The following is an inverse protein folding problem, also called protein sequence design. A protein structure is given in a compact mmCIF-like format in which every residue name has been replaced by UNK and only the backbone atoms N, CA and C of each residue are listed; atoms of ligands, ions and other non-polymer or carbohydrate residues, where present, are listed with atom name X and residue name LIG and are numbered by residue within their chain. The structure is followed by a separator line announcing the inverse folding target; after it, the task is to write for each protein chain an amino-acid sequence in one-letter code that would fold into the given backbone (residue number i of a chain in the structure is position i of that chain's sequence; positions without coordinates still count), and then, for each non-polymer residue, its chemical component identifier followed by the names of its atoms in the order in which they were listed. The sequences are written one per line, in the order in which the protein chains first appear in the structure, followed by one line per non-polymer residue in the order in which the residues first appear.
data_IF_898336998142
#
_entry.id   IF_898336998142
#
_cell.length_a   1.000
_cell.length_b   1.000
_cell.length_c   1.000
_cell.angle_alpha   90.00
_cell.angle_beta   90.00
_cell.angle_gamma   90.00
#
_symmetry.space_group_name_H-M   'P 1'
#
loop_
_entity.id
_entity.type
_entity.pdbx_description
1 polymer ?
#
# COMPACT_ATOMS: atom_id res chain seq x y z
N UNK A 1 1.74 -10.19 -11.09
CA UNK A 1 0.50 -9.78 -10.94
C UNK A 1 -0.44 -10.76 -12.19
N UNK A 2 -1.03 -11.32 -12.17
CA UNK A 2 -1.69 -12.44 -12.97
C UNK A 2 -3.45 -11.56 -13.02
N UNK A 3 -3.10 -10.70 -14.03
CA UNK A 3 -4.51 -9.73 -14.55
C UNK A 3 -5.05 -9.86 -15.46
N UNK A 4 -5.22 -8.98 -16.61
CA UNK A 4 -5.64 -9.31 -17.68
C UNK A 4 -4.43 -9.60 -18.68
N UNK A 5 -3.60 -9.17 -17.55
CA UNK A 5 -2.17 -9.50 -18.42
C UNK A 5 -1.24 -10.23 -17.45
N UNK A 6 -0.55 -10.72 -17.26
CA UNK A 6 0.89 -11.23 -16.24
C UNK A 6 1.90 -10.25 -16.51
N UNK A 7 2.25 -9.29 -15.40
CA UNK A 7 2.95 -8.56 -15.20
C UNK A 7 4.12 -8.62 -14.12
N UNK A 8 5.43 -8.13 -14.36
CA UNK A 8 6.51 -8.92 -13.56
C UNK A 8 7.18 -7.30 -13.03
N UNK A 9 6.98 -7.01 -11.65
CA UNK A 9 7.71 -5.55 -11.42
C UNK A 9 8.83 -5.93 -10.95
N UNK A 10 10.29 -5.57 -11.03
CA UNK A 10 11.15 -5.76 -10.47
C UNK A 10 12.03 -4.68 -9.80
N UNK A 11 12.55 -4.56 -8.53
CA UNK A 11 13.62 -3.42 -8.11
C UNK A 11 14.50 -4.13 -7.49
N UNK A 12 15.58 -3.68 -6.94
CA UNK A 12 16.74 -3.83 -6.35
C UNK A 12 16.85 -2.33 -5.14
N UNK A 13 17.40 -2.88 -3.79
CA UNK A 13 17.68 -1.91 -3.15
C UNK A 13 18.35 -0.60 -3.05
N UNK A 14 17.70 0.67 -3.68
CA UNK A 14 18.49 1.74 -4.01
C UNK A 14 17.86 2.05 -5.37
N UNK A 15 17.88 1.16 -6.56
CA UNK A 15 17.62 0.91 -7.73
C UNK A 15 16.49 1.83 -8.17
N UNK A 16 15.96 1.19 -9.73
CA UNK A 16 14.97 1.90 -10.35
C UNK A 16 13.84 0.58 -10.11
N UNK A 17 11.90 1.16 -10.46
CA UNK A 17 11.03 -0.08 -10.35
C UNK A 17 10.80 -0.38 -11.77
N UNK A 18 11.02 -1.15 -12.21
CA UNK A 18 10.63 -1.35 -13.74
C UNK A 18 9.68 -2.85 -14.22
N UNK A 19 8.40 -2.30 -14.63
CA UNK A 19 7.50 -3.16 -15.37
C UNK A 19 7.74 -3.84 -16.64
N UNK A 20 7.24 -5.16 -16.56
CA UNK A 20 7.11 -5.95 -17.57
C UNK A 20 6.34 -7.09 -17.93
N UNK A 21 5.66 -6.80 -18.99
CA UNK A 21 4.61 -7.46 -19.20
C UNK A 21 5.00 -8.67 -20.41
N UNK A 22 4.24 -9.93 -19.91
CA UNK A 22 4.41 -10.98 -20.53
C UNK A 22 3.54 -10.97 -21.87
N UNK A 23 4.70 -11.47 -22.84
CA UNK A 23 4.36 -11.64 -24.39
C UNK A 23 3.70 -13.50 -24.29
N UNK A 24 2.80 -13.86 -24.35
CA UNK A 24 2.72 -15.44 -24.18
C UNK A 24 2.69 -15.79 -25.23
N UNK A 25 2.86 -15.08 -26.43
CA UNK A 25 3.29 -15.98 -27.66
C UNK A 25 4.85 -16.36 -27.79
N UNK A 26 5.76 -15.21 -27.35
CA UNK A 26 7.25 -15.61 -27.01
C UNK A 26 7.83 -16.16 -25.45
N UNK A 27 7.05 -16.34 -24.72
CA UNK A 27 7.33 -16.57 -23.55
C UNK A 27 7.99 -15.74 -22.90
N UNK A 28 8.09 -14.48 -23.18
CA UNK A 28 8.93 -13.29 -22.66
C UNK A 28 8.48 -12.45 -21.99
N UNK A 29 9.23 -12.28 -20.86
CA UNK A 29 8.73 -10.60 -20.27
C UNK A 29 9.27 -9.64 -20.97
N UNK A 30 8.48 -8.74 -21.44
CA UNK A 30 9.41 -7.63 -22.46
C UNK A 30 9.01 -6.35 -21.56
N UNK A 31 9.91 -5.43 -20.99
CA UNK A 31 10.16 -4.15 -20.60
C UNK A 31 8.90 -3.50 -21.18
N UNK A 32 7.97 -2.84 -20.66
CA UNK A 32 6.66 -1.90 -21.17
C UNK A 32 6.99 -1.48 -19.86
N UNK A 33 7.43 -1.06 -18.81
CA UNK A 33 7.03 0.44 -17.66
C UNK A 33 8.61 0.69 -16.93
N UNK A 34 9.46 1.54 -18.08
CA UNK A 34 10.49 1.37 -17.50
C UNK A 34 10.61 2.75 -16.23
N UNK A 35 11.84 2.45 -15.40
CA UNK A 35 11.35 3.33 -14.44
C UNK A 35 10.62 4.12 -13.86
N UNK A 36 9.55 3.09 -13.20
CA UNK A 36 7.79 3.52 -12.52
C UNK A 36 8.24 4.37 -11.48
N UNK A 37 7.53 5.19 -11.38
CA UNK A 37 7.18 6.25 -10.64
C UNK A 37 6.10 6.36 -9.76
N UNK A 38 5.57 6.75 -8.81
CA UNK A 38 4.45 6.65 -7.94
C UNK A 38 3.85 8.14 -7.99
N UNK A 39 2.64 8.36 -8.29
CA UNK A 39 2.07 10.01 -8.43
C UNK A 39 2.35 10.57 -6.81
N UNK A 40 2.66 11.74 -6.65
CA UNK A 40 2.98 12.16 -5.04
C UNK A 40 1.54 12.21 -4.51
N UNK A 41 0.29 12.35 -4.96
CA UNK A 41 -0.82 12.09 -5.01
C UNK A 41 -2.13 11.67 -5.71
N UNK A 42 -2.77 11.29 -5.39
CA UNK A 42 -4.17 10.43 -5.99
C UNK A 42 -5.70 10.44 -4.92
N UNK A 43 -6.79 11.15 -5.38
CA UNK A 43 -7.81 10.97 -4.28
C UNK A 43 -8.46 9.19 -4.89
N UNK A 44 -7.82 7.88 -4.57
CA UNK A 44 -8.47 6.92 -4.24
C UNK A 44 -7.90 6.23 -3.00
N UNK A 45 -8.68 5.35 -2.65
CA UNK A 45 -7.78 4.55 -1.36
C UNK A 45 -8.29 3.15 -1.57
N UNK A 46 -7.70 2.30 -0.55
CA UNK A 46 -8.09 0.76 -0.70
C UNK A 46 -8.01 0.15 0.60
N UNK A 47 -9.16 -0.45 1.05
CA UNK A 47 -9.16 -1.01 2.41
C UNK A 47 -10.31 -1.95 2.66
N UNK A 48 -9.98 -2.72 3.43
CA UNK A 48 -11.47 -3.71 3.52
C UNK A 48 -12.07 -2.61 5.05
N UNK A 49 -13.10 -2.31 4.21
CA UNK A 49 -14.01 -1.18 5.13
C UNK A 49 -15.21 -2.29 5.97
N UNK A 50 -15.23 -3.89 5.50
CA UNK A 50 -15.66 -4.51 6.64
C UNK A 50 -15.67 -4.66 7.59
N UNK A 51 -13.96 -4.56 7.85
CA UNK A 51 -13.34 -4.47 9.26
C UNK A 51 -13.57 -3.33 9.97
N UNK A 52 -14.41 -2.34 9.79
CA UNK A 52 -14.16 -0.63 9.93
C UNK A 52 -14.71 -0.99 11.57
N UNK A 53 -15.96 -2.07 11.96
CA UNK A 53 -16.14 -2.36 13.39
C UNK A 53 -15.09 -2.14 14.58
N UNK A 54 -13.83 -2.76 14.03
CA UNK A 54 -12.59 -3.20 14.62
C UNK A 54 -11.52 -2.37 14.71
N UNK A 55 -11.31 -1.56 13.72
CA UNK A 55 -10.46 -0.58 13.65
C UNK A 55 -10.47 0.22 14.76
N UNK A 56 -9.27 0.87 14.89
CA UNK A 56 -8.99 1.69 15.90
C UNK A 56 -9.83 3.67 15.69
N UNK A 57 -9.93 4.23 16.34
CA UNK A 57 -10.37 5.81 16.32
C UNK A 57 -10.02 6.46 15.25
N UNK A 58 -8.81 6.61 15.82
CA UNK A 58 -7.77 7.11 14.24
C UNK A 58 -7.65 6.80 12.70
N UNK A 59 -8.32 5.48 12.81
CA UNK A 59 -8.42 4.63 11.36
C UNK A 59 -9.96 5.05 11.01
N UNK A 60 -10.64 4.89 11.62
CA UNK A 60 -11.91 5.62 11.68
C UNK A 60 -12.10 6.48 11.09
N UNK A 61 -11.59 8.09 11.54
CA UNK A 61 -11.13 9.22 11.46
C UNK A 61 -11.28 9.22 10.13
N UNK A 62 -9.85 8.93 9.46
CA UNK A 62 -9.24 9.07 8.59
C UNK A 62 -9.67 8.48 7.25
N UNK A 63 -10.29 7.51 7.53
CA UNK A 63 -11.78 6.95 6.33
C UNK A 63 -12.37 7.69 6.24
N UNK A 64 -13.28 8.16 7.46
CA UNK A 64 -14.38 9.29 7.52
C UNK A 64 -14.26 10.38 6.69
N UNK A 65 -12.94 11.14 7.19
CA UNK A 65 -12.38 12.17 6.09
C UNK A 65 -12.34 12.23 4.76
N UNK A 66 -11.93 10.81 4.04
CA UNK A 66 -12.05 10.60 2.97
C UNK A 66 -13.08 10.20 2.20
N UNK A 67 -14.18 10.42 2.95
CA UNK A 67 -15.64 10.20 2.43
C UNK A 67 -16.31 11.12 2.04
N UNK A 68 -16.25 11.97 3.25
CA UNK A 68 -16.46 13.06 3.69
C UNK A 68 -15.98 14.57 4.07
N UNK A 69 -15.04 14.78 2.86
CA UNK A 69 -13.83 15.93 3.32
C UNK A 69 -14.78 17.12 3.53
N UNK A 70 -14.01 17.84 4.20
CA UNK A 70 -14.18 19.40 4.55
C UNK A 70 -14.61 20.57 2.85
N UNK A 71 -13.44 19.83 2.42
CA UNK A 71 -13.58 20.47 0.79
C UNK A 71 -12.86 19.73 0.02
N UNK A 72 -13.45 19.75 -1.15
CA UNK A 72 -13.02 19.11 -2.72
C UNK A 72 -14.07 17.85 -2.76
N UNK A 73 -13.58 16.93 -3.40
CA UNK A 73 -14.54 15.68 -3.73
C UNK A 73 -13.79 14.64 -2.81
N UNK A 74 -14.78 13.67 -2.21
CA UNK A 74 -14.88 12.43 -1.84
C UNK A 74 -13.74 11.66 -2.51
N UNK A 75 -12.97 10.62 -1.96
CA UNK A 75 -11.70 9.95 -2.54
C UNK A 75 -12.88 8.85 -3.37
N UNK A 76 -11.99 8.09 -4.33
CA UNK A 76 -12.44 6.55 -4.76
C UNK A 76 -12.32 5.67 -3.89
N UNK A 77 -12.87 4.95 -3.58
CA UNK A 77 -13.58 3.77 -3.13
C UNK A 77 -12.18 2.30 -4.27
N UNK A 78 -11.52 1.95 -3.83
CA UNK A 78 -11.24 0.45 -4.81
C UNK A 78 -10.58 -0.42 -3.74
N UNK A 79 -11.34 -1.77 -3.23
CA UNK A 79 -10.72 -2.72 -2.76
C UNK A 79 -10.88 -3.90 -3.77
N UNK A 80 -10.14 -4.78 -4.26
CA UNK A 80 -9.84 -5.78 -5.11
C UNK A 80 -9.87 -6.95 -4.79
N UNK A 81 -9.16 -7.10 -3.50
CA UNK A 81 -9.38 -8.03 -2.13
C UNK A 81 -8.13 -8.82 -2.06
N UNK A 82 -6.72 -8.65 -3.54
CA UNK A 82 -5.96 -8.98 -3.81
C UNK A 82 -4.49 -8.20 -3.44
N UNK A 83 -3.89 -8.26 -2.41
CA UNK A 83 -2.63 -7.41 -2.08
C UNK A 83 -2.01 -6.82 -3.20
N UNK A 84 -1.53 -7.84 -4.16
CA UNK A 84 -0.81 -7.80 -5.36
C UNK A 84 -1.45 -7.32 -6.56
N UNK A 85 -2.56 -6.78 -6.52
CA UNK A 85 -3.78 -5.98 -7.67
C UNK A 85 -3.80 -4.70 -6.90
N UNK A 86 -4.18 -4.68 -5.70
CA UNK A 86 -4.25 -3.17 -5.27
C UNK A 86 -3.22 -2.55 -4.94
N UNK A 87 -1.75 -3.02 -4.60
CA UNK A 87 -0.94 -2.13 -4.67
C UNK A 87 -0.35 -2.32 -6.20
N UNK A 88 -0.43 -3.00 -7.01
CA UNK A 88 0.09 -2.66 -8.70
C UNK A 88 -0.88 -1.40 -9.39
N UNK A 89 -2.40 -1.19 -8.98
CA UNK A 89 -2.84 -0.34 -9.38
C UNK A 89 -2.64 0.94 -8.30
N UNK A 90 -2.03 0.94 -7.07
CA UNK A 90 -1.84 1.99 -6.64
C UNK A 90 -0.27 2.40 -7.14
N UNK A 91 0.29 1.70 -7.39
CA UNK A 91 2.05 1.82 -7.73
C UNK A 91 1.64 2.86 -9.20
N UNK A 92 0.99 2.27 -10.08
CA UNK A 92 0.09 3.08 -11.02
C UNK A 92 -0.16 4.32 -11.08
N UNK A 93 -1.49 4.51 -10.53
CA UNK A 93 -2.10 5.63 -10.38
C UNK A 93 -1.65 6.69 -9.13
N UNK A 94 -1.46 5.88 -8.37
CA UNK A 94 -1.21 6.47 -6.80
C UNK A 94 -2.55 6.41 -5.83
N UNK A 95 -2.55 7.22 -4.41
CA UNK A 95 -3.61 6.77 -3.52
C UNK A 95 -3.04 5.98 -2.81
N UNK A 96 -3.75 5.86 -2.05
CA UNK A 96 -3.46 4.96 -0.83
C UNK A 96 -4.15 3.19 -0.49
N UNK A 97 -3.42 2.27 -0.61
CA UNK A 97 -3.38 0.76 0.17
C UNK A 97 -3.61 0.80 1.44
N UNK A 98 -4.30 0.19 2.51
CA UNK A 98 -4.11 -0.16 3.78
C UNK A 98 -4.71 -1.24 4.18
N UNK A 99 -4.05 -2.29 4.55
CA UNK A 99 -4.38 -3.01 5.49
C UNK A 99 -4.06 -2.67 7.47
N UNK A 100 -4.42 -1.97 7.85
CA UNK A 100 -4.31 -1.85 9.18
C UNK A 100 -4.42 -3.08 10.31
N UNK A 101 -3.96 -3.08 11.61
CA UNK A 101 -3.99 -3.33 12.22
C UNK A 101 -5.20 -3.36 13.20
N UNK A 102 -6.08 -3.95 13.86
CA UNK A 102 -6.98 -3.89 14.58
C UNK A 102 -7.70 -4.38 15.67
N UNK A 103 -8.67 -4.41 16.42
CA UNK A 103 -8.85 -4.78 17.51
C UNK A 103 -9.20 -6.69 17.60
N UNK A 104 -9.57 -7.04 16.24
CA UNK A 104 -8.74 -8.52 15.93
C UNK A 104 -7.37 -9.79 15.72
N UNK A 105 -7.17 -8.23 14.93
CA UNK A 105 -5.52 -8.53 14.39
C UNK A 105 -4.66 -7.31 15.00
N UNK A 106 -3.99 -7.64 16.09
CA UNK A 106 -3.06 -6.46 16.94
C UNK A 106 -2.16 -6.31 16.38
N UNK A 107 -1.16 -7.16 15.47
CA UNK A 107 -0.33 -7.08 14.58
C UNK A 107 -0.39 -7.17 12.68
N UNK A 108 -1.60 -6.84 12.80
CA UNK A 108 -2.34 -6.80 11.36
C UNK A 108 -2.38 -8.25 10.97
N UNK A 109 -2.64 -8.77 9.52
CA UNK A 109 -2.79 -9.59 8.95
C UNK A 109 -1.82 -10.13 7.94
N UNK A 110 -1.33 -9.36 7.25
CA UNK A 110 -0.29 -9.33 6.33
C UNK A 110 1.01 -9.67 6.70
N UNK A 111 2.12 -10.82 6.38
CA UNK A 111 3.24 -10.86 6.68
C UNK A 111 4.39 -10.25 6.83
N UNK A 112 5.38 -9.98 7.36
CA UNK A 112 6.26 -8.97 6.78
C UNK A 112 7.41 -9.75 6.19
N UNK A 113 7.58 -10.44 5.84
CA UNK A 113 8.50 -11.08 4.93
C UNK A 113 8.42 -11.46 3.43
N UNK A 114 7.33 -11.12 3.28
CA UNK A 114 6.94 -11.85 1.94
C UNK A 114 5.62 -11.00 1.39
N UNK A 115 4.97 -10.32 1.66
CA UNK A 115 3.63 -9.42 1.85
C UNK A 115 4.44 -8.06 1.84
N UNK A 116 4.33 -7.42 3.28
CA UNK A 116 5.03 -5.90 3.39
C UNK A 116 6.01 -5.64 3.02
N UNK A 117 7.22 -6.45 3.41
CA UNK A 117 9.07 -5.95 3.24
C UNK A 117 8.74 -5.96 1.89
N UNK A 118 8.91 -7.24 0.73
CA UNK A 118 8.56 -6.90 -1.03
C UNK A 118 8.36 -6.03 -1.95
N UNK A 119 6.81 -5.49 -1.04
CA UNK A 119 6.07 -4.43 -1.22
C UNK A 119 6.12 -2.78 -0.98
N UNK A 120 6.57 -3.13 0.26
CA UNK A 120 7.60 -1.60 0.96
C UNK A 120 8.79 -1.51 0.42
N UNK A 121 9.68 -2.04 -0.48
CA UNK A 121 11.12 -1.90 -1.14
C UNK A 121 10.36 -1.22 -2.49
N UNK A 122 9.57 -1.84 -3.20
CA UNK A 122 8.81 -1.39 -4.66
C UNK A 122 8.48 -0.02 -4.36
N UNK A 123 7.92 0.30 -3.44
CA UNK A 123 6.82 1.66 -3.32
C UNK A 123 8.04 2.75 -2.56
N UNK A 124 8.84 2.50 -1.95
CA UNK A 124 9.72 3.42 -1.27
C UNK A 124 11.07 3.79 -2.77
N UNK A 125 11.68 2.58 -3.37
CA UNK A 125 12.04 3.19 -4.60
C UNK A 125 10.88 3.84 -5.42
N UNK A 126 9.93 3.65 -6.05
CA UNK A 126 8.98 4.44 -6.81
C UNK A 126 8.92 5.50 -6.36
N UNK A 127 9.39 6.50 -5.22
CA UNK A 127 8.87 7.75 -4.58
C UNK A 127 7.93 7.27 -3.84
N UNK A 128 7.05 6.49 -3.03
CA UNK A 128 6.17 6.50 -2.09
C UNK A 128 6.79 6.24 -1.21
N UNK A 129 5.71 6.02 0.01
CA UNK A 129 5.79 5.27 1.44
C UNK A 129 5.09 3.98 1.60
N UNK A 130 5.73 3.39 2.70
CA UNK A 130 4.83 2.20 3.15
C UNK A 130 5.32 2.43 4.77
N UNK A 131 4.17 2.28 5.32
CA UNK A 131 4.13 2.27 7.25
C UNK A 131 3.49 1.08 7.25
N UNK A 132 3.75 0.79 8.87
CA UNK A 132 3.10 -0.24 9.54
C UNK A 132 1.99 0.55 10.62
N UNK A 133 1.13 0.15 11.00
CA UNK A 133 -0.08 0.80 11.95
C UNK A 133 0.77 1.33 12.79
N UNK A 134 1.59 1.67 13.62
CA UNK A 134 2.31 2.45 14.21
C UNK A 134 3.15 3.19 13.69
N UNK A 135 2.90 3.74 12.42
CA UNK A 135 3.99 4.41 11.60
C UNK A 135 5.26 4.43 11.09
N UNK A 136 5.36 3.02 11.98
CA UNK A 136 6.85 2.94 11.76
C UNK A 136 7.59 2.32 10.30
N UNK A 137 8.32 2.69 9.80
CA UNK A 137 9.28 2.22 7.81
C UNK A 137 8.78 0.68 7.99
N UNK A 138 8.31 -0.31 6.88
CA UNK A 138 8.25 -1.25 7.08
C UNK A 138 9.52 -1.95 6.48
N UNK A 139 10.61 -1.60 6.10
CA UNK A 139 11.33 -1.81 5.89
C UNK A 139 12.91 -1.75 6.96
N UNK A 140 12.56 -0.88 8.25
CA UNK A 140 13.08 -1.14 9.51
C UNK A 140 12.78 -1.92 10.20
N UNK A 141 11.51 -2.42 10.13
CA UNK A 141 11.26 -3.74 11.00
C UNK A 141 11.98 -4.78 11.17
N UNK A 142 12.56 -5.32 12.34
CA UNK A 142 12.97 -6.46 12.92
C UNK A 142 12.00 -7.81 13.05
N UNK A 143 11.37 -8.95 12.26
CA UNK A 143 10.83 -9.37 12.39
C UNK A 143 11.10 -10.50 13.59
N UNK A 144 10.00 -10.53 14.22
CA UNK A 144 9.97 -12.09 15.42
C UNK A 144 10.19 -13.24 14.84
N UNK A 145 9.36 -14.08 13.76
CA UNK A 145 9.14 -14.99 13.26
C UNK A 145 8.97 -14.26 11.93
N UNK A 146 9.10 -16.01 11.27
CA UNK A 146 9.13 -16.06 9.63
C UNK A 146 7.43 -15.75 8.90
N UNK A 147 6.80 -15.59 10.05
CA UNK A 147 5.62 -15.89 9.44
C UNK A 147 4.64 -14.48 10.83
N UNK A 148 5.84 -13.77 10.76
CA UNK A 148 5.24 -12.27 11.57
C UNK A 148 4.38 -11.64 11.26
N UNK A 149 3.45 -10.98 11.54
CA UNK A 149 2.55 -10.02 10.87
C UNK A 149 2.79 -8.42 11.22
N UNK A 150 2.12 -7.38 10.08
CA UNK A 150 2.53 -6.25 10.34
C UNK A 150 0.76 -5.76 9.56
N UNK A 151 0.33 -4.62 10.16
CA UNK A 151 -0.47 -3.50 9.35
C UNK A 151 0.42 -3.13 8.41
N UNK A 152 -0.54 -2.45 7.38
CA UNK A 152 0.49 -1.82 6.27
C UNK A 152 -0.42 -0.54 5.83
N UNK A 153 -0.08 0.61 5.46
CA UNK A 153 -0.11 1.57 4.50
C UNK A 153 1.18 2.05 3.92
N UNK A 154 0.50 1.85 2.50
CA UNK A 154 1.47 2.20 1.42
C UNK A 154 0.69 3.01 0.66
N UNK A 155 1.50 4.08 -0.32
CA UNK A 155 0.80 4.61 -0.94
C UNK A 155 1.51 5.90 -1.63
N UNK A 156 0.85 6.56 -2.03
CA UNK A 156 1.45 8.22 -2.82
C UNK A 156 2.47 9.11 -1.45
N UNK A 157 3.25 9.51 -1.33
CA UNK A 157 3.94 10.59 -0.72
C UNK A 157 2.93 11.08 0.38
N UNK A 158 2.08 11.98 -0.27
CA UNK A 158 1.03 12.71 0.51
C UNK A 158 0.61 12.34 0.67
N UNK A 159 -0.60 10.53 0.52
CA UNK A 159 -1.20 10.64 0.94
C UNK A 159 -0.92 9.19 2.00
N UNK A 160 0.26 9.12 2.51
CA UNK A 160 0.55 8.36 3.28
C UNK A 160 1.63 9.17 4.66
N UNK A 161 1.59 11.19 4.10
CA UNK A 161 2.13 11.86 5.42
C UNK A 161 0.34 12.22 5.45
N UNK A 162 -0.67 12.16 5.14
CA UNK A 162 -1.77 12.00 5.84
C UNK A 162 -2.48 11.83 6.48
N UNK A 163 -1.74 9.83 6.80
CA UNK A 163 -1.92 8.59 7.61
C UNK A 163 -1.27 8.78 8.47
N UNK A 164 -0.18 9.52 8.38
CA UNK A 164 0.45 10.16 9.93
C UNK A 164 -0.02 10.99 10.92
N UNK A 165 -0.34 11.70 9.77
CA UNK A 165 -1.22 12.98 10.85
C UNK A 165 -2.68 12.59 11.30
N UNK A 166 -2.96 11.82 11.06
CA UNK A 166 -4.55 11.25 11.39
C UNK A 166 -3.60 10.55 13.07
N UNK A 167 -2.62 9.48 12.46
CA UNK A 167 -2.23 8.54 13.56
C UNK A 167 -1.61 10.25 14.94
N UNK A 168 -1.02 11.26 14.63
CA UNK A 168 -0.17 11.96 15.51
C UNK A 168 -1.12 12.56 16.19
N UNK A 169 -2.42 12.35 15.33
CA UNK A 169 -3.52 13.86 16.09
C UNK A 169 -4.06 12.95 17.28
N UNK A 170 -4.24 11.62 16.87
CA UNK A 170 -4.52 10.58 18.28
C UNK A 170 -3.52 10.22 19.11
N UNK A 171 -2.14 10.29 18.98
CA UNK A 171 -0.90 9.87 19.86
C UNK A 171 -0.92 10.81 21.09
N UNK A 172 -1.71 10.35 21.89
CA UNK A 172 -1.99 11.00 23.58
C UNK A 172 -0.59 10.48 24.46
#
# INVERSE_FOLDING_TARGET
MYGASAQLVITMKGGTVNGFTMDSSLGEFILTHPNMRLPAKRAIYSVNEGNSMYWDDWVLEYFKDLKYPASGKPYSSRYIGSMVADAYRTLLYGGVFAYPADKKSPKGKLRILYECAPMALVFENAGGQALNSNMERLLTLAPEDIHDRSGVFLGSYDEVEKVKAFHQKHAK
#
